data_IF_040177853667
#
_entry.id   IF_040177853667
#
_cell.length_a   1.000
_cell.length_b   1.000
_cell.length_c   1.000
_cell.angle_alpha   90.00
_cell.angle_beta   90.00
_cell.angle_gamma   90.00
#
_symmetry.space_group_name_H-M   'P 1'
#
loop_
_entity.id
_entity.type
_entity.pdbx_description
1 polymer ?
#
# COMPACT_ATOMS: atom_id res chain seq x y z
N UNK A 1 37.33 11.32 -55.93
CA UNK A 1 38.47 11.47 -55.57
C UNK A 1 38.57 13.14 -55.39
N UNK A 2 38.73 14.14 -53.84
CA UNK A 2 39.42 15.13 -53.93
C UNK A 2 39.57 16.66 -54.67
N UNK A 3 39.05 17.40 -53.81
CA UNK A 3 39.65 18.31 -54.71
C UNK A 3 38.76 19.91 -53.50
N UNK A 4 40.29 19.76 -52.99
CA UNK A 4 39.74 21.61 -51.81
C UNK A 4 40.04 22.84 -52.24
N UNK A 5 39.47 23.69 -52.49
CA UNK A 5 39.47 24.96 -52.77
C UNK A 5 38.99 25.88 -51.77
N UNK A 6 39.88 26.53 -51.13
CA UNK A 6 39.69 27.67 -49.97
C UNK A 6 39.13 28.81 -51.00
N UNK A 7 38.74 29.86 -50.02
CA UNK A 7 38.26 31.14 -51.05
C UNK A 7 37.93 31.65 -49.75
N UNK A 8 38.95 32.99 -49.53
CA UNK A 8 38.67 33.91 -48.77
C UNK A 8 37.79 34.84 -48.70
N UNK A 9 37.87 35.58 -47.26
CA UNK A 9 38.09 37.14 -47.08
C UNK A 9 36.53 38.27 -47.06
N UNK A 10 36.52 38.77 -45.97
CA UNK A 10 35.04 40.06 -45.97
C UNK A 10 34.30 39.72 -45.26
N UNK A 11 33.75 39.71 -43.42
CA UNK A 11 34.26 41.23 -43.45
C UNK A 11 34.18 41.31 -41.66
N UNK A 12 35.03 41.39 -40.93
CA UNK A 12 35.51 42.07 -39.59
C UNK A 12 34.27 42.71 -38.93
N UNK A 13 33.04 42.12 -38.74
CA UNK A 13 32.22 43.33 -37.58
C UNK A 13 32.87 43.91 -35.96
N UNK A 14 32.31 44.81 -36.00
CA UNK A 14 32.90 46.23 -35.26
C UNK A 14 32.77 45.57 -33.95
N UNK A 15 33.78 45.42 -33.01
CA UNK A 15 34.15 45.43 -31.85
C UNK A 15 32.88 46.37 -30.89
N UNK A 16 32.20 46.75 -30.31
CA UNK A 16 31.31 47.17 -29.35
C UNK A 16 31.43 46.31 -28.16
N UNK A 17 32.26 46.61 -27.47
CA UNK A 17 32.10 46.26 -25.78
C UNK A 17 31.47 47.51 -25.23
N UNK A 18 30.20 46.88 -24.88
CA UNK A 18 29.03 47.60 -24.16
C UNK A 18 28.61 46.73 -22.59
N UNK A 19 29.15 47.20 -21.75
CA UNK A 19 29.16 46.77 -20.59
C UNK A 19 28.02 46.30 -19.99
N UNK A 20 28.08 45.04 -19.65
CA UNK A 20 27.29 43.56 -18.48
C UNK A 20 26.60 45.07 -17.78
N UNK A 21 24.87 45.02 -18.25
CA UNK A 21 23.50 44.98 -17.03
C UNK A 21 23.35 44.20 -17.14
N UNK A 22 23.32 43.12 -15.56
CA UNK A 22 22.49 42.11 -15.57
C UNK A 22 21.54 42.59 -14.85
N UNK A 23 20.63 42.41 -16.32
CA UNK A 23 18.99 42.86 -16.58
C UNK A 23 18.56 41.19 -15.85
N UNK A 24 17.85 41.01 -14.84
CA UNK A 24 17.29 39.86 -14.48
C UNK A 24 16.93 38.67 -15.52
N UNK A 25 17.00 37.78 -15.59
CA UNK A 25 16.61 36.20 -16.11
C UNK A 25 15.34 36.08 -15.84
N UNK A 26 14.18 35.95 -16.88
CA UNK A 26 13.10 35.20 -16.92
C UNK A 26 12.98 33.99 -16.75
N UNK A 27 13.33 33.35 -15.62
CA UNK A 27 13.13 31.85 -15.57
C UNK A 27 12.55 31.41 -14.19
N UNK A 28 11.38 31.61 -14.21
CA UNK A 28 10.49 31.02 -12.13
C UNK A 28 8.98 30.05 -13.41
N UNK A 29 9.90 29.11 -13.09
CA UNK A 29 9.07 28.09 -13.53
C UNK A 29 7.99 28.05 -12.39
N UNK A 30 6.98 27.93 -12.42
CA UNK A 30 5.38 27.91 -11.31
C UNK A 30 6.10 26.49 -10.63
N UNK A 31 6.67 26.17 -10.48
CA UNK A 31 6.63 24.60 -9.64
C UNK A 31 5.80 24.43 -8.84
N UNK A 32 4.86 23.88 -8.74
CA UNK A 32 4.10 23.80 -7.97
C UNK A 32 4.54 23.26 -6.17
N UNK A 33 5.37 24.55 -5.17
CA UNK A 33 5.73 23.98 -4.01
C UNK A 33 4.07 23.98 -3.36
N UNK A 34 3.55 22.47 -3.18
CA UNK A 34 2.40 22.09 -2.50
C UNK A 34 2.81 20.69 -2.09
N UNK A 35 3.82 20.08 -1.74
CA UNK A 35 3.38 18.99 -0.85
C UNK A 35 3.01 19.02 0.25
N UNK A 36 1.48 19.56 0.45
CA UNK A 36 0.71 19.70 1.20
C UNK A 36 0.45 17.94 1.39
N UNK A 37 0.14 17.56 2.10
CA UNK A 37 -0.18 16.32 2.65
C UNK A 37 -1.56 16.13 1.89
N UNK A 38 -2.34 15.83 0.39
CA UNK A 38 -3.17 16.55 0.09
C UNK A 38 -4.20 14.63 0.30
N UNK A 39 -5.17 14.69 1.40
CA UNK A 39 -5.66 13.56 1.51
C UNK A 39 -5.90 13.07 0.28
N UNK A 40 -5.63 11.50 -0.27
CA UNK A 40 -6.10 11.36 -1.45
C UNK A 40 -7.62 11.29 -1.51
N UNK A 41 -8.04 11.92 -2.91
CA UNK A 41 -9.67 11.96 -3.07
C UNK A 41 -10.26 10.33 -3.14
N UNK A 42 -11.55 10.27 -3.05
CA UNK A 42 -12.23 9.04 -2.73
C UNK A 42 -11.75 7.92 -3.82
N UNK A 43 -12.02 8.33 -5.94
CA UNK A 43 -11.78 7.86 -6.49
C UNK A 43 -9.89 6.83 -6.51
N UNK A 44 -9.18 8.01 -6.28
CA UNK A 44 -7.70 7.74 -5.74
C UNK A 44 -7.17 6.63 -4.81
N UNK A 45 -8.14 6.61 -3.80
CA UNK A 45 -8.28 5.77 -2.86
C UNK A 45 -9.46 4.45 -3.28
N UNK A 46 -10.14 3.89 -4.11
CA UNK A 46 -10.77 3.08 -4.39
C UNK A 46 -9.76 2.51 -5.61
N UNK A 47 -9.20 3.47 -6.48
CA UNK A 47 -7.71 2.78 -7.40
C UNK A 47 -6.61 2.40 -6.78
N UNK A 48 -6.36 2.56 -5.54
CA UNK A 48 -5.06 2.52 -4.80
C UNK A 48 -5.19 1.27 -4.28
N UNK A 49 -6.49 0.90 -3.40
CA UNK A 49 -7.01 -0.31 -2.78
C UNK A 49 -7.49 -1.23 -4.15
N UNK A 50 -7.62 -1.41 -5.13
CA UNK A 50 -7.96 -2.10 -5.93
C UNK A 50 -6.67 -2.76 -6.59
N UNK A 51 -5.81 -1.60 -6.63
CA UNK A 51 -4.36 -2.55 -7.25
C UNK A 51 -3.77 -3.44 -6.01
N UNK A 52 -3.87 -2.67 -4.49
CA UNK A 52 -3.35 -3.94 -3.64
C UNK A 52 -4.29 -4.92 -3.54
N UNK A 53 -5.72 -5.02 -3.86
CA UNK A 53 -6.57 -6.10 -3.99
C UNK A 53 -5.63 -7.30 -4.96
N UNK A 54 -5.80 -6.27 -6.33
CA UNK A 54 -5.21 -7.16 -7.05
C UNK A 54 -4.16 -7.74 -6.85
N UNK A 55 -2.44 -7.34 -5.89
CA UNK A 55 -1.65 -7.86 -5.29
C UNK A 55 -0.33 -7.16 -6.12
N UNK A 56 -0.67 -5.64 -6.44
CA UNK A 56 0.26 -5.00 -6.87
C UNK A 56 0.88 -4.07 -6.26
N UNK A 57 1.96 -3.48 -5.93
CA UNK A 57 2.90 -2.36 -5.09
C UNK A 57 3.06 -2.77 -3.87
N UNK A 58 3.34 -2.25 -2.54
CA UNK A 58 3.40 -2.89 -1.21
C UNK A 58 2.52 -4.31 -0.41
N UNK A 59 1.76 -4.80 -1.73
CA UNK A 59 1.06 -5.91 -1.66
C UNK A 59 1.54 -7.12 -1.42
N UNK A 60 2.71 -7.61 -2.27
CA UNK A 60 3.92 -8.04 -2.58
C UNK A 60 4.45 -8.54 -1.48
N UNK A 61 4.99 -7.13 -0.85
CA UNK A 61 5.81 -7.87 0.48
C UNK A 61 4.82 -8.13 1.86
N UNK A 62 5.62 -9.03 2.16
CA UNK A 62 4.59 -10.07 2.86
C UNK A 62 5.37 -10.40 4.49
N UNK A 63 6.57 -9.16 4.34
CA UNK A 63 7.01 -9.07 5.56
C UNK A 63 6.36 -7.70 6.65
N UNK A 64 7.02 -8.17 8.07
CA UNK A 64 7.52 -6.60 8.97
C UNK A 64 5.96 -6.21 9.29
N UNK A 65 5.93 -5.95 10.65
CA UNK A 65 4.76 -5.01 11.17
C UNK A 65 4.40 -3.77 10.79
N UNK A 66 4.12 -3.79 9.34
CA UNK A 66 3.74 -2.36 8.91
C UNK A 66 2.60 -1.86 8.82
N UNK A 67 2.51 -0.79 8.54
CA UNK A 67 0.97 -0.11 8.48
C UNK A 67 -0.27 -1.41 7.96
N UNK A 68 -1.21 -0.99 7.92
CA UNK A 68 -2.09 -2.00 7.35
C UNK A 68 -2.28 -1.30 5.95
N UNK A 69 -2.09 -2.34 5.14
CA UNK A 69 -2.55 -1.67 3.64
C UNK A 69 -3.77 -1.67 3.44
N UNK A 70 -5.01 -2.17 4.55
CA UNK A 70 -6.49 -1.79 4.30
C UNK A 70 -7.06 -0.83 5.07
N UNK A 71 -7.48 0.20 4.37
CA UNK A 71 -8.03 1.69 4.70
C UNK A 71 -9.20 1.57 4.83
N UNK A 72 -9.95 0.69 4.75
CA UNK A 72 -11.50 0.67 4.57
C UNK A 72 -12.35 1.07 5.80
N UNK A 73 -13.45 0.61 6.02
CA UNK A 73 -14.49 1.17 6.66
C UNK A 73 -14.33 0.49 7.82
N UNK A 74 -13.94 -1.32 8.29
CA UNK A 74 -13.25 -1.57 9.49
C UNK A 74 -11.92 -1.30 10.06
N UNK A 75 -11.21 -0.41 9.48
CA UNK A 75 -9.82 0.09 9.75
C UNK A 75 -9.79 1.13 10.65
N UNK A 76 -9.40 0.94 12.18
CA UNK A 76 -9.36 1.65 13.05
C UNK A 76 -7.80 2.29 13.75
N UNK A 77 -7.44 3.63 13.07
CA UNK A 77 -6.18 3.77 13.09
C UNK A 77 -5.56 3.83 14.61
N UNK A 78 -6.73 4.17 15.39
CA UNK A 78 -6.82 4.33 16.84
C UNK A 78 -6.29 2.70 17.56
N UNK A 79 -6.27 2.22 16.42
CA UNK A 79 -6.34 0.79 17.48
C UNK A 79 -4.86 -0.05 16.33
N UNK A 80 -4.21 0.36 15.75
CA UNK A 80 -3.11 -0.07 14.38
C UNK A 80 -2.25 -0.59 15.17
N UNK A 81 -2.00 0.11 16.25
CA UNK A 81 -0.43 -0.59 17.30
C UNK A 81 -0.72 -1.75 17.65
N UNK A 82 -2.64 -2.12 18.24
CA UNK A 82 -3.14 -3.26 18.37
C UNK A 82 -2.75 -4.54 17.68
N UNK A 83 -3.38 -4.13 16.01
CA UNK A 83 -3.11 -5.00 15.21
C UNK A 83 -1.69 -5.24 14.83
N UNK A 84 -0.88 -4.45 14.90
CA UNK A 84 0.65 -4.72 14.48
C UNK A 84 1.26 -5.37 16.59
N UNK A 85 0.93 -5.10 17.31
CA UNK A 85 1.25 -6.15 18.59
C UNK A 85 0.79 -7.52 18.39
N UNK A 86 -0.13 -7.72 17.18
CA UNK A 86 -0.57 -8.83 17.19
C UNK A 86 -0.26 -9.89 16.48
N UNK A 87 0.59 -9.45 14.85
CA UNK A 87 0.81 -9.68 13.86
C UNK A 87 2.15 -9.77 14.47
N UNK A 88 3.02 -9.24 15.37
CA UNK A 88 4.00 -9.84 15.64
C UNK A 88 4.41 -10.62 16.70
N UNK A 89 3.37 -10.98 17.17
CA UNK A 89 3.29 -11.90 18.45
C UNK A 89 2.93 -13.43 17.76
N UNK A 90 2.19 -13.16 17.10
CA UNK A 90 1.65 -14.48 15.81
C UNK A 90 2.37 -14.81 15.20
N UNK A 91 3.00 -14.05 14.37
CA UNK A 91 4.22 -14.90 13.42
C UNK A 91 5.45 -14.03 13.02
N UNK A 92 5.43 -13.02 14.26
CA UNK A 92 7.28 -12.26 13.88
C UNK A 92 6.42 -11.08 12.66
N UNK A 93 4.94 -10.82 12.53
CA UNK A 93 4.56 -10.17 11.24
C UNK A 93 4.92 -10.75 9.45
N UNK A 94 5.07 -12.58 10.13
CA UNK A 94 5.57 -12.86 8.71
C UNK A 94 4.07 -13.19 8.31
N UNK A 95 3.63 -12.82 7.07
CA UNK A 95 2.44 -13.22 6.40
C UNK A 95 2.25 -14.58 5.73
N UNK A 96 3.52 -15.45 5.28
CA UNK A 96 3.92 -15.98 4.88
C UNK A 96 3.69 -17.54 5.79
N UNK A 97 4.06 -17.22 7.38
CA UNK A 97 4.05 -17.96 8.12
C UNK A 97 2.70 -18.86 8.48
N UNK A 98 3.59 -20.53 8.85
CA UNK A 98 2.45 -21.67 9.06
C UNK A 98 3.06 -21.88 10.22
N UNK A 99 2.24 -22.23 10.98
CA UNK A 99 2.04 -22.96 12.52
C UNK A 99 2.47 -24.33 12.44
N UNK A 100 3.13 -25.28 13.16
CA UNK A 100 4.30 -26.41 13.06
C UNK A 100 3.16 -27.83 12.70
N UNK A 101 2.28 -27.47 13.23
CA UNK A 101 0.53 -28.63 12.92
C UNK A 101 0.09 -28.06 11.75
N UNK A 102 0.56 -26.87 10.98
CA UNK A 102 -0.58 -26.38 9.57
C UNK A 102 -1.91 -25.60 10.00
N UNK A 103 -2.33 -25.69 11.58
CA UNK A 103 -3.46 -25.17 11.08
C UNK A 103 -3.74 -23.71 11.50
N UNK A 104 -2.76 -23.35 11.93
CA UNK A 104 -2.62 -21.40 11.99
C UNK A 104 -1.85 -20.86 10.70
N UNK A 105 -2.57 -19.86 9.85
CA UNK A 105 -1.95 -19.76 8.68
C UNK A 105 -1.88 -17.97 8.52
N UNK A 106 -0.80 -17.32 8.42
CA UNK A 106 -0.25 -15.69 7.74
C UNK A 106 -0.12 -15.09 8.48
N UNK A 107 0.11 -13.51 9.01
CA UNK A 107 0.51 -12.67 9.78
C UNK A 107 -0.45 -12.84 11.10
N UNK A 108 -1.42 -13.16 10.74
CA UNK A 108 -2.50 -13.01 12.08
C UNK A 108 -2.69 -14.73 12.35
N UNK A 109 -2.07 -15.70 12.34
CA UNK A 109 -2.44 -17.41 12.43
C UNK A 109 -4.09 -17.68 12.37
N UNK A 110 -4.54 -17.24 11.41
CA UNK A 110 -5.76 -17.52 11.07
C UNK A 110 -6.45 -19.24 11.07
N UNK A 111 -7.15 -19.59 11.56
CA UNK A 111 -7.37 -21.12 11.29
C UNK A 111 -8.21 -21.40 9.68
N UNK A 112 -8.52 -21.91 9.23
CA UNK A 112 -9.10 -22.08 7.82
C UNK A 112 -10.44 -21.46 7.80
N UNK A 113 -11.35 -22.20 8.79
CA UNK A 113 -12.72 -22.44 9.28
C UNK A 113 -13.06 -20.57 9.12
N UNK A 114 -11.80 -19.95 10.15
CA UNK A 114 -11.87 -18.26 9.98
C UNK A 114 -11.71 -17.49 9.00
N UNK A 115 -10.61 -17.69 8.24
CA UNK A 115 -10.46 -17.35 6.85
C UNK A 115 -11.75 -16.81 6.21
N UNK A 116 -11.92 -18.16 5.59
CA UNK A 116 -13.01 -18.32 4.70
C UNK A 116 -14.56 -17.46 5.39
N UNK A 117 -14.96 -17.65 6.62
CA UNK A 117 -15.51 -16.84 7.49
C UNK A 117 -15.89 -15.74 7.23
N UNK A 118 -14.42 -14.92 7.03
CA UNK A 118 -13.65 -13.66 7.01
C UNK A 118 -14.01 -13.24 5.22
N UNK A 119 -14.11 -13.92 4.97
CA UNK A 119 -13.94 -13.79 3.19
C UNK A 119 -15.63 -13.88 2.86
N UNK A 120 -16.63 -14.51 3.58
CA UNK A 120 -18.02 -14.18 3.28
C UNK A 120 -17.96 -13.25 3.79
N UNK A 121 -18.01 -12.36 4.83
CA UNK A 121 -18.11 -11.19 5.50
C UNK A 121 -17.49 -9.81 4.42
N UNK A 122 -16.50 -9.94 3.19
CA UNK A 122 -15.85 -9.04 3.14
C UNK A 122 -16.57 -8.92 1.43
N UNK A 123 -17.45 -9.95 0.70
CA UNK A 123 -17.75 -9.62 -0.48
C UNK A 123 -18.69 -8.45 -0.45
N UNK A 124 -19.78 -8.65 0.72
CA UNK A 124 -20.68 -7.39 -0.10
C UNK A 124 -19.84 -6.23 0.04
N UNK A 125 -18.83 -5.78 1.04
CA UNK A 125 -18.47 -4.57 0.90
C UNK A 125 -17.75 -4.16 -0.12
N UNK A 126 -16.43 -5.44 -0.62
CA UNK A 126 -15.70 -5.31 -1.87
C UNK A 126 -16.53 -4.99 -2.50
N UNK A 127 -17.66 -5.62 -2.93
CA UNK A 127 -18.37 -5.35 -4.24
C UNK A 127 -18.71 -3.94 -4.18
N UNK A 128 -19.50 -3.35 -2.88
CA UNK A 128 -20.04 -1.58 -2.95
C UNK A 128 -18.69 -1.10 -3.35
N UNK A 129 -17.41 -1.02 -2.69
CA UNK A 129 -16.40 -0.32 -2.89
C UNK A 129 -15.34 -0.64 -4.01
N UNK A 130 -15.42 -1.83 -4.52
CA UNK A 130 -14.39 -1.83 -5.32
C UNK A 130 -15.11 -2.45 -6.70
N UNK A 131 -16.04 -3.02 -6.84
CA UNK A 131 -17.04 -3.40 -8.00
C UNK A 131 -16.63 -4.67 -7.74
N UNK A 132 -17.33 -5.78 -8.87
CA UNK A 132 -17.42 -7.00 -9.15
C UNK A 132 -16.44 -7.59 -9.68
N UNK A 133 -15.03 -7.64 -10.19
CA UNK A 133 -14.34 -7.93 -10.28
C UNK A 133 -13.67 -7.80 -8.97
N UNK A 134 -13.70 -7.26 -8.11
CA UNK A 134 -12.83 -7.14 -7.13
C UNK A 134 -13.48 -8.12 -5.82
N UNK A 135 -15.10 -8.61 -5.97
CA UNK A 135 -15.47 -9.79 -5.08
C UNK A 135 -15.15 -10.73 -5.66
N UNK A 136 -14.80 -11.26 -7.03
CA UNK A 136 -14.47 -12.54 -7.85
C UNK A 136 -13.17 -12.43 -6.82
N UNK A 137 -12.25 -12.05 -6.95
CA UNK A 137 -10.88 -11.93 -5.86
C UNK A 137 -11.23 -12.46 -4.90
N UNK A 138 -12.20 -12.01 -3.98
CA UNK A 138 -12.28 -12.54 -2.42
C UNK A 138 -12.85 -13.86 -2.52
N UNK A 139 -13.92 -14.02 -3.42
CA UNK A 139 -14.38 -15.50 -3.84
C UNK A 139 -13.51 -16.40 -3.51
N UNK A 140 -12.47 -15.97 -5.20
CA UNK A 140 -11.08 -17.09 -4.96
C UNK A 140 -9.87 -17.03 -4.00
N UNK A 141 -10.23 -16.11 -2.97
CA UNK A 141 -8.90 -16.19 -1.62
C UNK A 141 -9.67 -17.82 -0.94
N UNK A 142 -10.79 -17.82 -0.93
CA UNK A 142 -11.06 -19.24 -0.27
C UNK A 142 -10.64 -20.74 -1.11
N UNK A 143 -10.24 -20.92 -1.96
CA UNK A 143 -9.28 -21.59 -2.90
C UNK A 143 -8.13 -21.84 -2.17
N UNK A 144 -7.56 -20.75 -1.52
CA UNK A 144 -6.12 -20.39 -1.14
C UNK A 144 -6.06 -20.55 0.36
N UNK A 145 -5.38 -21.27 0.70
CA UNK A 145 -4.24 -21.14 2.19
C UNK A 145 -4.27 -20.11 2.33
N UNK A 146 -4.37 -18.83 3.75
CA UNK A 146 -4.03 -17.70 4.14
C UNK A 146 -2.80 -17.23 3.45
N UNK A 147 -1.94 -18.11 3.74
CA UNK A 147 -0.32 -17.67 3.83
C UNK A 147 -0.05 -17.57 1.88
N UNK A 148 -0.80 -17.58 1.55
CA UNK A 148 -0.68 -17.39 -0.40
C UNK A 148 -1.50 -16.34 -0.13
N UNK A 149 -2.40 -15.38 0.50
CA UNK A 149 -3.07 -14.13 0.64
C UNK A 149 -2.29 -13.20 0.60
N UNK A 150 -2.13 -11.99 -0.22
CA UNK A 150 -1.16 -10.79 -0.19
C UNK A 150 -1.22 -10.38 0.72
N UNK A 151 -1.00 -9.06 1.63
CA UNK A 151 -1.05 -8.85 2.38
C UNK A 151 -2.34 -7.41 2.76
N UNK A 152 -3.03 -7.40 1.79
CA UNK A 152 -3.89 -6.24 1.68
C UNK A 152 -5.22 -7.30 2.18
N UNK A 153 -5.25 -8.54 1.60
CA UNK A 153 -6.35 -9.31 1.91
C UNK A 153 -6.47 -10.25 3.61
N UNK A 154 -5.24 -9.84 3.65
CA UNK A 154 -4.92 -10.83 5.53
C UNK A 154 -5.33 -9.57 6.01
N UNK A 155 -4.78 -8.29 6.30
CA UNK A 155 -5.31 -6.98 6.87
C UNK A 155 -6.89 -6.52 6.33
N UNK A 156 -7.66 -6.97 5.58
CA UNK A 156 -8.87 -6.44 5.25
C UNK A 156 -9.66 -7.74 6.31
N UNK A 157 -9.40 -9.14 6.19
CA UNK A 157 -9.68 -9.79 6.81
C UNK A 157 -9.53 -10.13 8.45
N UNK A 158 -8.06 -9.12 8.66
CA UNK A 158 -8.30 -9.07 10.16
C UNK A 158 -8.99 -7.84 10.59
N UNK A 159 -9.35 -7.19 10.18
CA UNK A 159 -10.44 -5.72 10.61
C UNK A 159 -11.61 -5.91 9.97
N UNK A 160 -11.65 -7.01 9.66
CA UNK A 160 -13.33 -7.32 9.29
C UNK A 160 -13.57 -8.18 10.51
N UNK A 161 -12.80 -9.20 11.09
CA UNK A 161 -12.98 -10.23 12.03
C UNK A 161 -12.93 -9.36 13.23
N UNK A 162 -12.14 -8.15 13.69
CA UNK A 162 -11.50 -7.71 14.64
C UNK A 162 -13.01 -7.00 14.87
N UNK A 163 -13.67 -6.24 14.03
CA UNK A 163 -15.45 -5.44 14.13
C UNK A 163 -15.55 -4.64 15.27
N UNK A 164 -14.55 -3.92 15.29
CA UNK A 164 -14.34 -2.96 16.45
C UNK A 164 -14.28 -3.03 17.43
N UNK A 165 -13.35 -4.35 17.98
CA UNK A 165 -13.05 -5.03 19.02
C UNK A 165 -13.94 -6.28 19.35
N UNK A 166 -15.52 -6.71 19.06
CA UNK A 166 -16.16 -7.37 18.91
C UNK A 166 -15.22 -9.13 18.88
N UNK A 167 -14.38 -8.71 17.90
CA UNK A 167 -13.64 -10.18 17.36
C UNK A 167 -12.28 -10.38 18.03
N UNK A 168 -12.32 -9.54 19.12
CA UNK A 168 -10.95 -9.48 19.85
C UNK A 168 -10.30 -11.17 20.42
N UNK A 169 -11.48 -11.32 21.02
CA UNK A 169 -11.07 -12.87 21.24
C UNK A 169 -10.39 -13.99 20.27
N UNK A 170 -10.59 -13.60 19.17
CA UNK A 170 -9.90 -14.81 18.18
C UNK A 170 -8.06 -14.42 18.44
N UNK A 171 -7.96 -13.23 19.54
CA UNK A 171 -6.56 -12.98 19.53
C UNK A 171 -6.31 -12.81 20.84
N UNK A 172 -7.23 -13.41 21.68
CA UNK A 172 -7.01 -13.31 23.32
C UNK A 172 -5.00 -14.17 24.42
N UNK A 173 -5.54 -15.11 23.22
CA UNK A 173 -4.05 -15.83 23.89
C UNK A 173 -2.34 -15.01 23.60
N UNK A 174 -1.81 -15.98 24.39
CA UNK A 174 -0.36 -15.97 24.05
C UNK A 174 0.12 -15.03 25.33
N UNK A 175 1.63 -14.66 25.31
CA UNK A 175 2.13 -14.08 26.41
C UNK A 175 2.56 -12.67 26.79
N UNK A 176 2.07 -11.87 25.44
CA UNK A 176 1.73 -10.53 24.93
C UNK A 176 0.72 -9.96 24.91
N UNK A 177 0.14 -8.94 26.19
CA UNK A 177 -0.81 -8.42 26.55
C UNK A 177 -1.04 -7.32 25.25
N UNK A 178 -1.03 -7.63 23.89
CA UNK A 178 -1.43 -6.13 22.74
C UNK A 178 -2.97 -5.54 22.98
N UNK A 179 -3.71 -5.60 23.79
CA UNK A 179 -4.96 -5.27 24.24
C UNK A 179 -4.66 -4.11 25.23
N UNK A 180 -3.85 -3.86 26.13
CA UNK A 180 -3.34 -2.91 26.82
C UNK A 180 -4.11 -1.48 25.74
N UNK A 181 -4.00 -0.17 26.09
CA UNK A 181 -4.20 1.01 25.95
C UNK A 181 -2.96 1.05 27.01
N UNK A 182 -1.95 1.61 26.13
CA UNK A 182 -0.79 2.42 26.88
C UNK A 182 -1.15 3.81 26.88
#
# INVERSE_FOLDING_TARGET
>A
MRGSGIGAMCIALATALALLVPGPVALAADAPTGQGTAVPDASDRKQIELALAQGKFKAGDRRGAMVSLYQGKWYMPKREKVRRCIAKRESGANYRAVSAGGRYRGAYQMSRRLAVGASWMMQREVRRELGAEAKKLVIALRKKPTQQWNRYWQDRAFWTIWHKGKGKSHWRGGGKNCMKRR
#
